data_IF_722420678324
#
_entry.id   IF_722420678324
#
_cell.length_a   1.000
_cell.length_b   1.000
_cell.length_c   1.000
_cell.angle_alpha   90.00
_cell.angle_beta   90.00
_cell.angle_gamma   90.00
#
_symmetry.space_group_name_H-M   'P 1'
#
loop_
_entity.id
_entity.type
_entity.pdbx_description
1 polymer ?
#
# COMPACT_ATOMS: atom_id res chain seq x y z
N UNK A 1 13.47 -33.21 32.03
CA UNK A 1 12.18 -33.02 30.91
C UNK A 1 12.24 -31.81 30.56
N UNK A 2 12.94 -31.37 29.34
CA UNK A 2 13.21 -30.14 28.59
C UNK A 2 11.18 -30.37 27.54
N UNK A 3 10.47 -29.35 28.48
CA UNK A 3 8.68 -29.02 27.82
C UNK A 3 9.58 -27.91 26.87
N UNK A 4 9.35 -28.93 25.32
CA UNK A 4 9.20 -28.19 24.11
C UNK A 4 7.92 -26.97 23.85
N UNK A 5 7.71 -26.02 24.46
CA UNK A 5 6.81 -25.38 23.94
C UNK A 5 6.38 -25.53 22.72
N UNK A 6 5.26 -25.50 22.16
CA UNK A 6 5.12 -25.52 20.66
C UNK A 6 5.04 -24.11 20.44
N UNK A 7 5.22 -23.38 18.99
CA UNK A 7 5.22 -22.00 19.13
C UNK A 7 3.24 -22.24 18.85
N UNK A 8 2.99 -21.08 19.77
CA UNK A 8 1.26 -20.48 19.41
C UNK A 8 1.39 -20.04 18.37
N UNK A 9 0.36 -20.89 17.79
CA UNK A 9 -0.26 -19.89 16.36
C UNK A 9 -0.90 -19.19 16.73
N UNK A 10 -0.15 -17.88 16.02
CA UNK A 10 -0.74 -16.69 16.17
C UNK A 10 -2.38 -17.03 15.08
N UNK A 11 -3.23 -16.36 15.93
CA UNK A 11 -4.13 -16.21 15.08
C UNK A 11 -4.14 -15.57 13.65
N UNK A 12 -3.70 -15.62 12.40
CA UNK A 12 -3.57 -14.92 11.52
C UNK A 12 -4.35 -14.41 10.40
N UNK A 13 -5.02 -13.58 11.61
CA UNK A 13 -6.53 -13.17 11.10
C UNK A 13 -6.21 -12.14 9.76
N UNK A 14 -5.31 -11.80 9.17
CA UNK A 14 -4.71 -11.11 7.96
C UNK A 14 -4.91 -9.46 8.37
N UNK A 15 -5.25 -8.33 7.48
CA UNK A 15 -5.73 -7.28 7.98
C UNK A 15 -4.83 -6.02 6.59
N UNK A 16 -5.06 -4.91 6.26
CA UNK A 16 -4.46 -3.85 5.22
C UNK A 16 -3.58 -2.73 6.62
N UNK A 17 -2.31 -3.11 5.48
CA UNK A 17 -1.03 -2.60 5.98
C UNK A 17 -1.17 -1.15 4.78
N UNK A 18 -1.06 0.04 5.29
CA UNK A 18 -0.66 1.43 4.73
C UNK A 18 0.85 1.31 4.67
N UNK A 19 1.43 1.61 3.69
CA UNK A 19 3.08 2.13 3.56
C UNK A 19 2.92 3.50 2.94
N UNK A 20 3.07 4.35 4.20
CA UNK A 20 3.42 5.77 3.89
C UNK A 20 4.51 6.75 4.16
N UNK A 21 4.73 7.48 3.99
CA UNK A 21 5.88 8.36 4.04
C UNK A 21 6.80 9.16 3.10
N UNK A 22 7.78 10.09 3.60
CA UNK A 22 8.27 11.28 3.15
C UNK A 22 8.76 10.52 1.46
N UNK A 23 8.83 11.80 0.50
CA UNK A 23 9.84 10.84 -0.96
C UNK A 23 11.19 10.35 -0.74
N UNK A 24 10.99 9.40 -1.56
CA UNK A 24 12.01 8.68 -1.72
C UNK A 24 12.55 7.81 -0.15
N UNK A 25 11.71 7.79 0.54
CA UNK A 25 11.86 6.78 1.78
C UNK A 25 12.12 5.03 1.72
N UNK A 26 11.68 5.15 0.19
CA UNK A 26 11.78 3.61 0.05
C UNK A 26 10.27 2.90 0.13
N UNK A 27 9.00 3.32 0.41
CA UNK A 27 7.52 2.77 0.42
C UNK A 27 7.33 1.95 -0.62
N UNK A 28 7.40 2.09 -1.85
CA UNK A 28 7.00 1.03 -2.49
C UNK A 28 7.92 -0.39 -2.48
N UNK A 29 9.28 0.40 -2.06
CA UNK A 29 9.93 -1.17 -2.33
C UNK A 29 9.64 -1.79 -1.18
N UNK A 30 9.48 -1.55 -0.23
CA UNK A 30 9.03 -2.03 1.23
C UNK A 30 7.92 -2.48 0.58
N UNK A 31 6.90 -1.85 0.55
CA UNK A 31 5.56 -2.29 0.19
C UNK A 31 5.42 -4.07 -0.94
N UNK A 32 6.25 -3.98 -1.88
CA UNK A 32 6.55 -4.83 -2.59
C UNK A 32 7.50 -5.92 -1.99
N UNK A 33 8.41 -5.62 -0.74
CA UNK A 33 9.29 -6.64 0.18
C UNK A 33 8.00 -7.63 1.09
N UNK A 34 6.92 -6.69 1.55
CA UNK A 34 6.57 -7.49 2.78
C UNK A 34 5.20 -8.37 1.78
N UNK A 35 4.70 -8.01 0.81
CA UNK A 35 3.62 -8.49 -0.61
C UNK A 35 4.60 -10.02 -0.83
N UNK A 36 5.59 -9.40 -1.06
CA UNK A 36 6.32 -10.68 -2.09
C UNK A 36 6.96 -11.82 -0.22
N UNK A 37 7.25 -11.12 0.79
CA UNK A 37 7.15 -12.43 1.75
C UNK A 37 5.61 -12.73 2.43
N UNK A 38 5.05 -11.96 2.09
CA UNK A 38 3.54 -12.40 2.55
C UNK A 38 3.40 -13.77 1.62
N UNK A 39 3.71 -13.75 0.58
CA UNK A 39 3.14 -14.78 -0.61
C UNK A 39 4.01 -15.47 -0.68
N UNK A 40 5.49 -15.49 -0.01
CA UNK A 40 6.39 -17.11 -0.16
C UNK A 40 5.70 -17.73 0.68
N UNK A 41 5.31 -17.14 1.95
CA UNK A 41 4.59 -17.80 3.14
C UNK A 41 3.22 -18.60 2.81
N UNK A 42 2.97 -18.44 1.58
CA UNK A 42 1.85 -18.62 0.91
C UNK A 42 0.48 -18.35 0.92
N UNK A 43 0.38 -17.06 2.09
CA UNK A 43 -0.63 -16.34 2.57
C UNK A 43 -1.29 -15.30 0.95
N UNK A 44 -2.37 -15.55 0.39
CA UNK A 44 -2.71 -14.88 -0.61
C UNK A 44 -2.77 -13.26 -0.08
N UNK A 45 -2.51 -12.47 -0.92
CA UNK A 45 -1.81 -10.87 -0.51
C UNK A 45 -2.47 -10.12 -1.78
N UNK A 46 -2.96 -8.59 -2.09
CA UNK A 46 -3.07 -7.96 -2.34
C UNK A 46 -1.74 -6.60 -2.37
N UNK A 47 -1.18 -6.01 -3.08
CA UNK A 47 -1.06 -4.81 -3.31
C UNK A 47 -1.43 -3.29 -4.14
N UNK A 48 -1.95 -2.85 -3.49
CA UNK A 48 -2.46 -1.50 -4.11
C UNK A 48 -1.55 -0.62 -4.19
N UNK A 49 -0.95 -0.35 -5.46
CA UNK A 49 -0.04 1.09 -5.78
C UNK A 49 -0.98 2.00 -5.97
N UNK A 50 -1.04 3.32 -5.31
CA UNK A 50 -1.82 4.69 -5.20
C UNK A 50 -1.08 5.44 -5.86
N UNK A 51 0.26 5.36 -6.24
CA UNK A 51 0.77 6.68 -6.71
C UNK A 51 0.76 7.11 -8.23
N UNK A 52 -0.02 7.56 -8.26
CA UNK A 52 -0.78 8.27 -9.93
C UNK A 52 -0.33 8.79 -10.80
N UNK A 53 0.56 9.63 -9.67
CA UNK A 53 1.96 10.59 -10.51
C UNK A 53 2.85 9.79 -11.26
N UNK A 54 3.70 8.87 -10.28
CA UNK A 54 4.47 7.98 -11.14
C UNK A 54 3.87 6.46 -10.70
N UNK A 55 3.11 5.82 -11.80
CA UNK A 55 2.86 4.47 -12.11
C UNK A 55 3.92 3.57 -11.61
N UNK A 56 3.67 2.96 -10.65
CA UNK A 56 5.21 1.99 -10.46
C UNK A 56 4.49 0.41 -11.07
N UNK A 57 3.84 -0.37 -11.53
CA UNK A 57 3.12 -1.13 -11.54
C UNK A 57 4.47 -2.01 -13.02
N UNK A 58 4.50 -0.96 -13.85
CA UNK A 58 5.47 -1.49 -14.52
C UNK A 58 7.32 -1.44 -14.49
N UNK A 59 7.26 -0.90 -13.40
CA UNK A 59 8.78 -0.87 -12.81
C UNK A 59 8.63 -2.14 -11.83
N UNK A 60 7.30 -2.96 -11.39
CA UNK A 60 7.91 -3.92 -10.17
C UNK A 60 7.29 -5.11 -11.16
N UNK A 61 6.60 -5.16 -11.86
CA UNK A 61 5.99 -6.26 -13.17
C UNK A 61 5.98 -6.29 -14.46
N UNK A 62 7.35 -7.02 -14.50
CA UNK A 62 7.65 -6.86 -16.46
C UNK A 62 6.47 -7.33 -17.14
N UNK A 63 6.15 -6.81 -18.28
CA UNK A 63 5.25 -7.73 -19.03
C UNK A 63 4.73 -9.03 -19.22
N UNK A 64 6.01 -9.42 -19.26
CA UNK A 64 6.08 -10.90 -19.83
C UNK A 64 5.28 -11.78 -18.60
N UNK A 65 5.85 -11.29 -17.42
CA UNK A 65 5.50 -12.03 -15.96
C UNK A 65 4.32 -11.56 -16.14
N UNK A 66 3.31 -10.87 -16.56
CA UNK A 66 1.74 -11.06 -16.18
C UNK A 66 0.78 -11.86 -16.81
N UNK A 67 -0.17 -12.15 -16.15
CA UNK A 67 -1.40 -13.18 -16.77
C UNK A 67 -2.36 -11.80 -17.58
N UNK A 68 -2.85 -10.88 -16.81
CA UNK A 68 -3.95 -10.03 -17.35
C UNK A 68 -2.98 -8.25 -17.71
N UNK A 69 -4.07 -8.08 -18.30
CA UNK A 69 -3.85 -6.27 -18.60
C UNK A 69 -4.90 -5.58 -17.55
N UNK A 70 -5.18 -5.95 -16.37
CA UNK A 70 -6.28 -4.67 -15.79
C UNK A 70 -5.00 -3.91 -15.14
N UNK A 71 -6.30 -2.39 -14.76
CA UNK A 71 -5.92 -1.51 -14.21
C UNK A 71 -6.79 -0.91 -12.77
N UNK A 72 -6.13 -0.36 -12.01
CA UNK A 72 -6.36 0.30 -11.28
C UNK A 72 -7.58 1.59 -11.59
N UNK A 73 -7.03 2.64 -13.19
CA UNK A 73 -7.87 3.28 -13.71
C UNK A 73 -9.48 2.84 -14.22
N UNK A 74 -9.09 1.47 -14.62
CA UNK A 74 -10.65 0.85 -15.41
C UNK A 74 -11.50 0.03 -13.57
N UNK A 75 -10.58 0.32 -12.50
CA UNK A 75 -12.03 0.09 -11.21
C UNK A 75 -12.61 1.19 -11.04
N UNK A 76 -11.36 2.09 -10.24
CA UNK A 76 -12.07 3.96 -10.49
C UNK A 76 -12.82 4.23 -11.61
N UNK A 77 -12.93 3.82 -12.98
CA UNK A 77 -13.98 4.67 -13.65
C UNK A 77 -15.30 4.05 -13.69
N UNK A 78 -15.31 3.29 -12.72
CA UNK A 78 -16.69 2.28 -12.43
C UNK A 78 -18.13 3.29 -11.75
N UNK A 79 -19.20 3.72 -11.89
CA UNK A 79 -19.73 4.05 -10.79
C UNK A 79 -20.01 3.66 -10.01
N UNK A 80 -20.06 2.23 -9.72
CA UNK A 80 -20.12 0.86 -8.15
C UNK A 80 -19.05 0.36 -8.62
N UNK A 81 -18.21 0.24 -7.50
CA UNK A 81 -16.92 -1.14 -7.72
C UNK A 81 -17.68 -1.94 -6.93
N UNK A 82 -17.25 -3.22 -7.54
CA UNK A 82 -17.60 -4.67 -6.89
C UNK A 82 -16.70 -5.83 -6.93
N UNK A 83 -16.82 -6.55 -6.32
CA UNK A 83 -15.25 -7.88 -6.17
C UNK A 83 -14.91 -7.97 -7.24
N UNK A 84 -16.10 -8.29 -7.88
CA UNK A 84 -15.91 -9.24 -9.71
C UNK A 84 -14.97 -8.50 -10.53
N UNK A 85 -15.13 -6.93 -10.71
CA UNK A 85 -14.78 -5.83 -11.33
C UNK A 85 -13.35 -5.67 -11.03
N UNK A 86 -13.63 -5.85 -9.23
CA UNK A 86 -11.45 -6.04 -8.65
C UNK A 86 -10.82 -7.04 -9.62
N UNK A 87 -11.67 -8.18 -9.11
CA UNK A 87 -10.78 -9.51 -9.61
C UNK A 87 -10.48 -9.57 -11.23
N UNK A 88 -11.05 -8.64 -12.01
CA UNK A 88 -11.08 -8.77 -13.61
C UNK A 88 -9.57 -7.32 -13.46
N UNK A 89 -9.71 -6.66 -12.70
CA UNK A 89 -8.51 -5.99 -12.82
C UNK A 89 -7.35 -5.92 -12.26
N UNK A 90 -7.23 -7.01 -11.27
CA UNK A 90 -6.10 -7.91 -10.45
C UNK A 90 -5.25 -8.41 -11.60
N UNK A 91 -3.73 -7.75 -11.16
CA UNK A 91 -2.70 -8.31 -12.26
C UNK A 91 -2.14 -9.60 -11.56
N UNK A 92 -1.89 -10.57 -11.78
CA UNK A 92 -1.24 -11.98 -11.28
C UNK A 92 -0.17 -12.56 -12.16
N UNK A 93 0.42 -13.35 -11.49
CA UNK A 93 1.39 -13.74 -12.31
C UNK A 93 1.88 -15.08 -11.90
N UNK A 94 2.14 -15.35 -13.42
CA UNK A 94 2.76 -16.77 -13.72
C UNK A 94 3.64 -17.80 -12.99
N UNK A 95 4.45 -17.26 -11.82
CA UNK A 95 4.96 -17.69 -10.29
C UNK A 95 5.12 -17.65 -9.35
N UNK A 96 3.74 -16.73 -9.09
CA UNK A 96 3.03 -16.57 -7.82
C UNK A 96 1.57 -16.41 -7.56
N UNK A 97 0.95 -17.24 -7.31
CA UNK A 97 -0.19 -16.72 -7.86
C UNK A 97 -1.13 -16.47 -6.05
N UNK A 98 -0.02 -16.27 -5.15
CA UNK A 98 -0.88 -15.93 -3.90
C UNK A 98 -0.46 -14.37 -3.63
N UNK A 99 0.14 -13.69 -5.03
CA UNK A 99 0.52 -12.66 -4.73
C UNK A 99 -0.27 -11.62 -6.25
N UNK A 100 -1.28 -11.07 -6.27
CA UNK A 100 -2.11 -9.59 -6.87
C UNK A 100 -1.17 -8.61 -6.35
N UNK A 101 -1.80 -7.91 -7.60
CA UNK A 101 -0.89 -6.15 -7.45
C UNK A 101 -1.99 -6.11 -8.40
N UNK A 102 -2.66 -4.21 -7.97
CA UNK A 102 -3.64 -3.64 -8.77
C UNK A 102 -2.90 -2.20 -8.51
N UNK A 103 -2.55 -1.54 -9.72
CA UNK A 103 -2.02 -0.36 -10.14
C UNK A 103 -1.94 0.11 -11.38
N UNK A 104 -1.91 1.51 -11.82
CA UNK A 104 -1.80 2.29 -12.80
C UNK A 104 -1.33 1.40 -13.91
N UNK A 105 -1.22 1.32 -15.41
CA UNK A 105 -0.55 0.40 -16.43
C UNK A 105 0.40 1.97 -17.10
N UNK A 106 1.57 1.14 -17.80
CA UNK A 106 2.21 2.17 -18.44
C UNK A 106 1.27 3.38 -19.61
N UNK A 107 1.88 4.59 -19.13
CA UNK A 107 1.32 5.66 -19.88
C UNK A 107 -0.25 5.95 -19.15
N UNK A 108 -0.41 5.49 -18.11
CA UNK A 108 -1.50 5.72 -17.18
C UNK A 108 -1.25 6.66 -16.34
N UNK A 109 -1.83 7.69 -15.75
CA UNK A 109 -1.58 8.42 -14.87
C UNK A 109 -3.10 9.50 -13.88
N UNK A 110 -2.78 10.42 -13.14
CA UNK A 110 -3.65 11.32 -12.69
C UNK A 110 -5.06 11.95 -13.58
N UNK A 111 -4.70 12.24 -14.68
CA UNK A 111 -5.30 12.93 -15.65
C UNK A 111 -5.96 12.08 -16.60
N UNK A 112 -5.39 10.73 -16.81
CA UNK A 112 -6.24 9.67 -17.90
C UNK A 112 -7.20 8.84 -16.86
N UNK A 113 -6.98 8.89 -15.60
CA UNK A 113 -7.90 8.30 -14.88
C UNK A 113 -9.21 9.49 -14.76
N UNK A 114 -10.46 8.84 -14.49
CA UNK A 114 -11.92 9.43 -14.89
C UNK A 114 -11.58 10.01 -13.08
N UNK A 115 -12.69 11.48 -13.10
CA UNK A 115 -12.43 11.70 -11.39
C UNK A 115 -13.51 10.29 -10.36
N UNK A 116 -13.38 10.58 -9.55
CA UNK A 116 -13.56 8.93 -8.30
C UNK A 116 -13.57 10.06 -7.46
N UNK A 117 -14.36 9.35 -6.10
CA UNK A 117 -14.98 9.72 -5.04
C UNK A 117 -14.63 9.18 -4.18
N UNK A 118 -14.48 9.61 -2.50
CA UNK A 118 -14.15 8.86 -1.66
C UNK A 118 -15.31 7.85 -1.16
N UNK A 119 -16.22 7.60 -1.50
CA UNK A 119 -17.25 6.84 -1.50
C UNK A 119 -16.69 5.60 -1.89
N UNK A 120 -16.15 5.51 -3.57
CA UNK A 120 -15.43 4.36 -4.56
C UNK A 120 -14.31 4.17 -3.75
N UNK A 121 -13.18 4.86 -3.37
CA UNK A 121 -11.64 4.45 -2.43
C UNK A 121 -12.62 3.42 -1.86
N UNK A 122 -13.57 3.78 -0.41
CA UNK A 122 -13.87 3.06 0.40
C UNK A 122 -14.53 1.86 -0.22
N UNK A 123 -15.71 1.66 -1.17
CA UNK A 123 -16.24 0.71 -1.51
C UNK A 123 -14.54 -0.54 -2.46
N UNK A 124 -13.93 0.03 -3.05
CA UNK A 124 -12.38 -0.33 -3.62
C UNK A 124 -11.79 -0.90 -2.42
N UNK A 125 -11.33 -0.39 -1.26
CA UNK A 125 -10.90 -1.15 -0.37
C UNK A 125 -11.26 -2.23 0.75
N UNK A 126 -12.71 -2.16 0.96
CA UNK A 126 -13.28 -2.75 1.07
C UNK A 126 -13.25 -4.45 0.44
N UNK A 127 -13.77 -3.86 -0.94
CA UNK A 127 -13.76 -5.42 -2.04
C UNK A 127 -12.48 -5.53 -1.71
N UNK A 128 -11.25 -5.24 -1.72
CA UNK A 128 -9.90 -5.66 -1.65
C UNK A 128 -9.50 -6.94 -0.21
N UNK A 129 -10.44 -6.09 0.77
CA UNK A 129 -10.52 -7.01 1.91
C UNK A 129 -11.13 -8.31 2.30
N UNK A 130 -12.15 -8.46 1.11
CA UNK A 130 -13.20 -9.44 0.63
C UNK A 130 -12.47 -10.39 -0.22
N UNK A 131 -11.59 -9.84 -1.11
CA UNK A 131 -10.70 -10.92 -1.84
C UNK A 131 -9.37 -11.49 -1.44
N UNK A 132 -8.66 -10.92 -0.78
CA UNK A 132 -7.83 -11.44 0.15
C UNK A 132 -7.30 -11.26 1.74
N UNK A 133 -6.99 -11.84 2.56
CA UNK A 133 -6.64 -11.65 4.10
C UNK A 133 -5.64 -10.76 4.13
N UNK A 134 -4.90 -10.62 2.82
CA UNK A 134 -3.57 -9.55 3.52
C UNK A 134 -3.67 -8.49 2.56
N UNK A 135 -3.79 -7.12 2.73
CA UNK A 135 -3.91 -5.82 1.62
C UNK A 135 -3.01 -5.12 2.23
N UNK A 136 -2.03 -5.06 1.40
CA UNK A 136 -0.75 -4.05 1.50
C UNK A 136 -1.22 -2.76 0.20
N UNK A 137 -1.09 -1.53 0.84
CA UNK A 137 -1.42 -0.12 0.74
C UNK A 137 0.15 0.26 0.12
N UNK A 138 0.45 0.80 -1.03
CA UNK A 138 1.95 1.86 -1.55
C UNK A 138 0.52 2.98 -1.55
N UNK A 139 1.27 3.68 -0.40
CA UNK A 139 0.44 5.17 -0.67
C UNK A 139 1.67 6.22 -1.05
N UNK A 140 1.23 7.25 -1.96
CA UNK A 140 1.44 8.55 -2.24
C UNK A 140 1.80 9.30 -0.99
N UNK A 141 2.76 10.33 -1.52
CA UNK A 141 3.86 11.27 -0.65
C UNK A 141 2.56 12.61 -0.61
N UNK A 142 1.85 12.36 -1.52
CA UNK A 142 1.03 13.67 -1.65
C UNK A 142 0.01 14.04 -0.95
N UNK A 143 -0.73 13.62 0.48
CA UNK A 143 -2.07 13.11 0.69
C UNK A 143 -3.32 14.60 0.74
N UNK A 144 -2.67 15.30 0.95
CA UNK A 144 -4.05 16.83 0.78
C UNK A 144 -4.77 16.40 -0.63
N UNK A 145 -3.75 16.26 -1.92
CA UNK A 145 -4.16 15.76 -3.62
C UNK A 145 -4.68 14.51 -3.34
N UNK A 146 -4.02 13.45 -2.74
CA UNK A 146 -4.08 12.17 -3.29
C UNK A 146 -5.35 11.30 -2.01
N UNK A 147 -6.84 11.86 -2.79
CA UNK A 147 -7.79 10.93 -1.94
C UNK A 147 -7.74 9.06 -1.91
N UNK A 148 -7.36 8.50 -2.67
CA UNK A 148 -6.86 7.17 -2.56
C UNK A 148 -5.63 7.07 -1.62
N UNK A 149 -4.78 8.00 -1.18
CA UNK A 149 -3.70 7.55 -0.05
C UNK A 149 -4.32 8.16 1.16
N UNK A 150 -5.11 9.01 0.70
CA UNK A 150 -5.92 9.48 2.21
C UNK A 150 -6.95 8.55 2.32
N UNK A 151 -7.77 8.17 2.09
CA UNK A 151 -9.04 6.71 2.34
C UNK A 151 -8.32 6.00 2.95
N UNK A 152 -7.10 5.74 1.77
CA UNK A 152 -6.33 4.44 2.37
C UNK A 152 -5.69 4.13 3.70
N UNK A 153 -5.03 5.66 4.48
CA UNK A 153 -4.36 5.44 5.76
C UNK A 153 -5.62 5.79 7.12
N UNK A 154 -6.37 6.47 6.71
CA UNK A 154 -8.22 6.08 7.40
C UNK A 154 -8.70 4.81 7.84
N UNK A 155 -8.52 3.96 6.44
CA UNK A 155 -9.80 2.47 6.22
C UNK A 155 -8.15 1.52 7.10
N UNK A 156 -7.03 1.92 7.05
CA UNK A 156 -5.70 0.95 7.55
C UNK A 156 -5.78 0.34 8.83
N UNK A 157 -5.51 -1.04 8.74
CA UNK A 157 -5.57 -1.34 10.59
C UNK A 157 -4.27 -1.22 10.92
N UNK A 158 -2.95 -1.23 10.32
CA UNK A 158 -1.96 -0.53 10.27
C UNK A 158 -0.96 0.45 9.51
N UNK A 159 -0.41 1.48 10.06
CA UNK A 159 0.67 2.65 8.90
C UNK A 159 1.75 2.09 9.47
N UNK A 160 2.63 1.82 8.43
CA UNK A 160 3.96 1.73 8.34
C UNK A 160 4.42 2.91 7.84
N UNK A 161 4.84 4.23 8.75
CA UNK A 161 5.34 5.55 8.53
C UNK A 161 6.46 5.65 8.22
N UNK A 162 7.32 5.30 7.14
CA UNK A 162 8.97 5.67 6.67
C UNK A 162 9.42 6.83 6.89
N UNK A 163 10.54 7.66 6.88
CA UNK A 163 11.34 8.61 7.19
C UNK A 163 12.85 8.29 6.76
N UNK A 164 13.43 9.26 5.93
CA UNK A 164 14.42 8.92 5.64
C UNK A 164 15.14 10.04 7.02
N UNK A 165 16.64 9.62 7.69
CA UNK A 165 17.18 10.75 8.61
C UNK A 165 17.79 11.56 7.69
N UNK A 166 16.85 12.41 6.73
CA UNK A 166 17.57 13.69 6.52
C UNK A 166 16.60 15.14 6.51
N UNK A 167 16.71 15.90 6.96
CA UNK A 167 16.26 17.33 6.64
C UNK A 167 15.19 17.50 5.55
N UNK A 168 15.30 17.15 4.47
CA UNK A 168 14.22 17.30 3.62
C UNK A 168 12.45 16.09 4.45
N UNK A 169 13.07 14.82 4.41
CA UNK A 169 12.08 14.31 5.44
C UNK A 169 11.72 14.63 6.77
N UNK A 170 12.52 15.30 7.39
CA UNK A 170 12.02 16.19 8.59
C UNK A 170 10.56 17.01 8.31
N UNK A 171 11.18 17.94 7.06
CA UNK A 171 10.26 18.99 6.59
C UNK A 171 9.00 18.71 5.97
N UNK A 172 9.38 17.71 5.27
CA UNK A 172 8.37 16.97 4.61
C UNK A 172 6.90 16.44 6.05
N UNK A 173 7.23 15.98 6.83
CA UNK A 173 6.59 15.45 8.08
C UNK A 173 5.99 16.45 8.86
N UNK A 174 7.09 17.72 8.97
CA UNK A 174 6.46 18.87 9.35
C UNK A 174 5.20 19.63 8.86
N UNK A 175 5.04 19.30 7.56
CA UNK A 175 4.32 19.91 6.90
C UNK A 175 3.20 18.90 6.49
N UNK A 176 3.36 17.75 6.55
CA UNK A 176 2.13 16.95 5.88
C UNK A 176 1.14 16.40 7.84
N UNK A 177 1.96 15.94 9.08
CA UNK A 177 1.80 15.87 10.20
C UNK A 177 -0.03 16.35 10.47
N UNK A 178 0.49 17.68 10.16
CA UNK A 178 -1.09 18.71 10.79
C UNK A 178 -2.32 18.60 9.43
N UNK A 179 -1.93 17.85 8.92
CA UNK A 179 -3.04 17.32 8.04
C UNK A 179 -4.19 16.01 8.42
N UNK A 180 -3.11 15.51 8.76
CA UNK A 180 -3.57 14.21 9.63
C UNK A 180 -3.87 14.34 11.55
N UNK A 181 -4.38 15.60 11.17
CA UNK A 181 -4.65 16.05 12.97
C UNK A 181 -5.81 15.82 12.89
N UNK A 182 -7.09 15.46 13.03
CA UNK A 182 -8.17 15.08 13.09
C UNK A 182 -8.71 13.67 14.00
N UNK A 183 -9.95 13.64 14.44
CA UNK A 183 -10.54 12.36 14.83
C UNK A 183 -10.46 11.55 14.07
N UNK A 184 -10.84 11.38 12.99
CA UNK A 184 -10.69 10.53 11.95
C UNK A 184 -9.51 9.77 11.39
N UNK A 185 -8.41 10.50 12.42
CA UNK A 185 -6.90 9.83 12.16
C UNK A 185 -6.45 9.12 13.17
N UNK A 186 -6.15 7.82 13.20
CA UNK A 186 -5.79 7.18 14.70
C UNK A 186 -4.30 7.17 14.27
N UNK A 187 -3.67 7.87 15.05
CA UNK A 187 -2.23 8.28 14.89
C UNK A 187 -1.58 6.48 15.98
N UNK A 188 -2.49 6.27 16.75
CA UNK A 188 -1.87 4.64 17.56
C UNK A 188 -1.63 3.97 16.49
N UNK A 189 -2.04 3.36 15.37
CA UNK A 189 -1.77 2.71 14.23
C UNK A 189 -0.65 2.57 13.81
N UNK A 190 0.00 3.64 14.16
CA UNK A 190 1.75 4.41 13.33
C UNK A 190 2.56 3.50 13.45
N UNK A 191 3.17 2.77 12.76
CA UNK A 191 4.77 2.42 13.68
C UNK A 191 5.52 2.96 12.14
N UNK A 192 6.26 3.81 13.40
CA UNK A 192 7.42 4.70 12.50
C UNK A 192 8.68 3.74 12.68
N UNK A 193 9.30 3.83 11.26
CA UNK A 193 10.66 3.48 10.93
C UNK A 193 11.61 4.46 10.10
N UNK A 194 12.70 4.27 10.42
CA UNK A 194 14.10 5.06 9.84
C UNK A 194 14.32 4.18 8.62
N UNK A 195 13.90 5.04 7.56
CA UNK A 195 14.75 4.33 6.20
C UNK A 195 16.43 4.55 6.01
N UNK A 196 16.97 4.10 5.13
CA UNK A 196 18.25 4.74 4.70
C UNK A 196 19.16 5.30 5.44
N UNK A 197 19.11 4.95 6.53
CA UNK A 197 19.91 5.39 7.81
C UNK A 197 21.57 4.73 7.36
N UNK A 198 22.15 5.79 7.41
CA UNK A 198 24.10 5.85 7.20
C UNK A 198 24.07 5.95 8.92
N UNK A 199 25.64 5.11 8.81
CA UNK A 199 26.35 4.82 10.26
C UNK A 199 26.77 5.91 10.60
N UNK A 200 26.60 7.47 10.21
CA UNK A 200 26.87 8.73 11.16
C UNK A 200 25.28 9.16 11.23
N UNK A 201 24.57 8.56 11.13
CA UNK A 201 23.02 9.31 11.25
C UNK A 201 22.40 8.89 12.82
N UNK A 202 21.78 9.60 13.38
CA UNK A 202 21.27 9.34 14.72
C UNK A 202 19.76 9.27 14.03
N UNK A 203 18.99 7.87 14.18
CA UNK A 203 17.83 7.81 14.13
C UNK A 203 16.70 8.01 15.36
N UNK A 204 17.69 8.15 16.10
CA UNK A 204 16.86 8.23 17.50
C UNK A 204 15.72 9.64 17.72
N UNK A 205 15.83 10.70 16.79
CA UNK A 205 15.04 11.91 16.29
C UNK A 205 14.06 11.95 15.54
N UNK A 206 13.54 10.44 14.91
CA UNK A 206 12.87 10.88 13.65
C UNK A 206 11.27 9.96 13.88
#
# INVERSE_FOLDING_TARGET
>A
QRDTEKPEEQNDSGGMLAVWGSPGSGKTVTAVKIAKMLSARKKNVILLLCDMAAPMLPCICPADALESNGSLAGVLAAARISENLIKHNLVTFKRNSCLAVLGLLERQNEYSTPPFTQKQVVELLDGLRQIAPYVIVDCGSYIANDILSAVALMEADSILRLANCDPKSVNYFASQLPLLDGPEWDMDKQYKVASNVKPYQAADHI
#
